data_IF_615478944615
#
_entry.id   IF_615478944615
#
_cell.length_a   1.000
_cell.length_b   1.000
_cell.length_c   1.000
_cell.angle_alpha   90.00
_cell.angle_beta   90.00
_cell.angle_gamma   90.00
#
_symmetry.space_group_name_H-M   'P 1'
#
loop_
_entity.id
_entity.type
_entity.pdbx_description
1 polymer ?
#
# COMPACT_ATOMS: atom_id res chain seq x y z
N UNK A 1 6.14 6.60 -6.84
CA UNK A 1 5.52 5.89 -8.35
C UNK A 1 7.02 5.51 -8.25
N UNK A 2 6.82 4.24 -8.43
CA UNK A 2 7.91 3.35 -8.21
C UNK A 2 8.38 3.09 -9.96
N UNK A 3 9.48 3.09 -9.46
CA UNK A 3 9.97 3.02 -11.43
C UNK A 3 10.84 1.62 -10.93
N UNK A 4 10.32 0.54 -12.00
CA UNK A 4 10.87 -1.02 -12.48
C UNK A 4 12.41 -0.97 -13.44
N UNK A 5 13.05 -1.47 -12.95
CA UNK A 5 14.14 -1.48 -13.51
C UNK A 5 14.73 -2.96 -13.60
N UNK A 6 15.09 -3.50 -14.97
CA UNK A 6 15.75 -4.66 -15.63
C UNK A 6 16.87 -5.15 -15.42
N UNK A 7 17.11 -5.41 -14.31
CA UNK A 7 18.85 -5.64 -13.99
C UNK A 7 19.28 -7.20 -14.68
N UNK A 8 20.34 -6.70 -15.21
CA UNK A 8 21.08 -7.85 -16.14
C UNK A 8 22.42 -8.26 -15.14
N UNK A 9 22.45 -9.26 -14.04
CA UNK A 9 23.21 -9.48 -13.27
C UNK A 9 24.37 -10.35 -13.64
N UNK A 10 25.70 -9.71 -14.17
CA UNK A 10 26.71 -10.74 -14.51
C UNK A 10 27.32 -11.43 -13.16
N UNK A 11 28.84 -12.04 -13.47
CA UNK A 11 30.03 -12.90 -12.74
C UNK A 11 29.83 -11.34 -11.87
N UNK A 12 30.57 -11.29 -12.43
CA UNK A 12 31.35 -9.44 -11.23
C UNK A 12 30.49 -9.18 -10.49
N UNK A 13 29.12 -8.61 -10.91
CA UNK A 13 28.38 -8.19 -9.98
C UNK A 13 28.11 -8.68 -8.33
N UNK A 14 27.71 -10.31 -9.51
CA UNK A 14 27.21 -11.33 -8.43
C UNK A 14 28.78 -11.55 -7.10
N UNK A 15 29.96 -11.73 -7.60
CA UNK A 15 30.76 -11.36 -6.38
C UNK A 15 30.73 -10.21 -5.59
N UNK A 16 30.82 -9.39 -6.22
CA UNK A 16 30.59 -8.26 -5.68
C UNK A 16 29.26 -8.00 -4.22
N UNK A 17 28.28 -8.39 -5.35
CA UNK A 17 27.27 -8.55 -4.23
C UNK A 17 27.51 -9.52 -2.77
N UNK A 18 28.21 -10.71 -3.13
CA UNK A 18 28.38 -11.77 -2.29
C UNK A 18 29.49 -11.58 -1.04
N UNK A 19 30.24 -10.11 -1.78
CA UNK A 19 31.22 -9.61 -0.45
C UNK A 19 30.73 -9.53 1.26
N UNK A 20 31.33 -10.03 2.13
CA UNK A 20 30.98 -10.17 3.18
C UNK A 20 30.44 -8.55 3.94
N UNK A 21 30.94 -7.45 3.58
CA UNK A 21 31.54 -6.36 4.14
C UNK A 21 29.90 -5.60 2.79
N UNK A 22 29.30 -6.49 1.93
CA UNK A 22 27.95 -5.60 1.08
C UNK A 22 27.26 -6.46 2.39
N UNK A 23 27.30 -7.72 2.50
CA UNK A 23 26.06 -8.46 3.55
C UNK A 23 25.67 -7.48 4.49
N UNK A 24 27.14 -7.31 5.25
CA UNK A 24 26.82 -6.62 6.80
C UNK A 24 26.07 -5.12 6.61
N UNK A 25 26.27 -4.68 5.49
CA UNK A 25 25.68 -3.69 5.25
C UNK A 25 24.16 -3.90 4.82
N UNK A 26 23.81 -5.05 3.83
CA UNK A 26 22.74 -5.15 3.32
C UNK A 26 21.91 -6.07 4.75
N UNK A 27 22.41 -6.65 5.32
CA UNK A 27 21.86 -7.29 6.49
C UNK A 27 20.97 -6.42 8.19
N UNK A 28 21.41 -5.30 7.83
CA UNK A 28 20.68 -4.62 9.18
C UNK A 28 19.60 -3.97 8.53
N UNK A 29 19.55 -3.89 7.29
CA UNK A 29 18.59 -2.81 6.80
C UNK A 29 17.23 -4.01 6.26
N UNK A 30 17.50 -5.46 5.88
CA UNK A 30 16.55 -6.02 5.92
C UNK A 30 15.80 -6.33 6.98
N UNK A 31 16.31 -6.71 8.16
CA UNK A 31 16.08 -7.14 9.80
C UNK A 31 15.16 -5.58 10.05
N UNK A 32 15.59 -4.24 9.91
CA UNK A 32 14.51 -3.13 10.20
C UNK A 32 12.95 -3.35 9.60
N UNK A 33 13.36 -3.47 8.05
CA UNK A 33 12.22 -3.72 7.40
C UNK A 33 11.36 -4.60 7.78
N UNK A 34 12.21 -6.18 8.37
CA UNK A 34 11.54 -7.33 9.09
C UNK A 34 10.51 -6.57 10.17
N UNK A 35 11.46 -5.84 10.75
CA UNK A 35 10.96 -5.10 12.37
C UNK A 35 9.81 -4.20 11.89
N UNK A 36 9.59 -3.32 11.17
CA UNK A 36 8.45 -2.73 10.56
C UNK A 36 7.41 -3.22 10.40
N UNK A 37 7.61 -4.25 9.40
CA UNK A 37 6.58 -5.09 8.77
C UNK A 37 5.69 -5.87 9.68
N UNK A 38 6.83 -6.92 10.58
CA UNK A 38 6.43 -7.90 11.39
C UNK A 38 5.24 -6.85 12.67
N UNK A 39 5.72 -5.71 13.23
CA UNK A 39 4.56 -4.36 14.18
C UNK A 39 4.08 -3.90 13.37
N UNK A 40 3.65 -3.44 12.23
CA UNK A 40 2.57 -3.61 11.40
C UNK A 40 1.79 -4.69 11.55
N UNK A 41 2.12 -5.76 11.32
CA UNK A 41 1.00 -6.92 11.48
C UNK A 41 0.56 -7.32 12.59
N UNK A 42 1.65 -7.39 13.30
CA UNK A 42 1.07 -7.53 15.15
C UNK A 42 0.01 -7.19 15.50
N UNK A 43 -0.70 -5.88 15.33
CA UNK A 43 -1.83 -5.26 15.08
C UNK A 43 -2.98 -6.27 14.85
N UNK A 44 -2.80 -7.08 13.79
CA UNK A 44 -3.51 -7.92 13.36
C UNK A 44 -3.73 -9.20 13.74
N UNK A 45 -2.79 -9.52 15.06
CA UNK A 45 -2.57 -10.89 15.41
C UNK A 45 -3.87 -11.38 16.29
N UNK A 46 -4.53 -12.41 16.53
CA UNK A 46 -5.49 -13.34 17.33
C UNK A 46 -4.64 -13.18 18.67
N UNK A 47 -3.38 -14.14 18.74
CA UNK A 47 -2.89 -14.63 19.68
C UNK A 47 -1.50 -15.07 19.48
N UNK A 48 -0.37 -15.42 20.39
CA UNK A 48 0.90 -15.45 20.37
C UNK A 48 1.46 -16.24 19.13
N UNK A 49 0.37 -17.36 19.00
CA UNK A 49 0.67 -18.64 17.86
C UNK A 49 0.72 -17.94 16.38
N UNK A 50 0.69 -16.87 16.07
CA UNK A 50 0.55 -16.40 15.08
C UNK A 50 -0.05 -15.78 13.73
N UNK A 51 -1.35 -16.55 13.85
CA UNK A 51 -3.01 -16.40 13.23
C UNK A 51 -3.01 -14.94 12.88
N UNK A 52 -3.25 -14.49 11.73
CA UNK A 52 -3.44 -13.12 11.64
C UNK A 52 -5.19 -12.95 11.04
N UNK A 53 -5.88 -12.02 12.01
CA UNK A 53 -6.81 -11.54 11.40
C UNK A 53 -7.40 -10.88 10.34
N UNK A 54 -7.57 -11.52 9.57
CA UNK A 54 -7.86 -11.13 8.46
C UNK A 54 -8.83 -9.88 7.96
N UNK A 55 -10.08 -10.33 9.20
CA UNK A 55 -11.25 -9.45 9.43
C UNK A 55 -11.05 -8.39 9.48
N UNK A 56 -9.78 -8.15 10.60
CA UNK A 56 -9.03 -6.49 11.48
C UNK A 56 -8.85 -6.20 10.13
N UNK A 57 -7.83 -6.37 9.60
CA UNK A 57 -6.82 -6.34 8.87
C UNK A 57 -7.54 -5.45 7.47
N UNK A 58 -8.52 -6.27 7.21
CA UNK A 58 -9.55 -5.89 5.78
C UNK A 58 -10.39 -4.33 6.41
N UNK A 59 -10.73 -4.20 7.64
CA UNK A 59 -11.66 -3.46 8.20
C UNK A 59 -10.90 -2.22 8.39
N UNK A 60 -9.23 -2.27 8.13
CA UNK A 60 -8.30 -1.56 8.84
C UNK A 60 -7.95 -0.87 7.53
N UNK A 61 -7.43 -1.75 6.43
CA UNK A 61 -6.85 -1.55 5.45
C UNK A 61 -7.42 -1.20 3.85
N UNK A 62 -8.34 -1.92 4.30
CA UNK A 62 -9.56 -2.16 3.37
C UNK A 62 -11.25 -1.75 3.36
N UNK A 63 -11.26 -0.48 4.06
CA UNK A 63 -12.62 -0.46 5.03
C UNK A 63 -13.99 -0.26 3.68
N UNK A 64 -15.11 -1.24 3.87
CA UNK A 64 -15.92 -1.34 3.36
C UNK A 64 -16.21 0.43 3.27
N UNK A 65 -16.46 1.08 1.68
CA UNK A 65 -17.32 2.25 1.56
C UNK A 65 -18.27 2.07 0.93
N UNK A 66 -19.34 2.58 1.72
CA UNK A 66 -21.06 2.67 1.34
C UNK A 66 -20.98 3.67 0.24
N UNK A 67 -21.21 3.36 -0.74
CA UNK A 67 -21.23 4.35 -2.30
C UNK A 67 -22.21 3.97 -3.29
N UNK A 68 -22.99 5.05 -3.66
CA UNK A 68 -24.11 4.28 -5.21
C UNK A 68 -23.28 4.38 -6.24
N UNK A 69 -22.24 5.36 -6.54
CA UNK A 69 -21.58 5.83 -7.30
C UNK A 69 -19.41 5.79 -6.92
N UNK A 70 -18.95 5.29 -8.08
CA UNK A 70 -17.67 5.47 -8.01
C UNK A 70 -16.89 6.11 -9.03
N UNK A 71 -16.19 7.29 -9.02
CA UNK A 71 -15.86 8.37 -9.30
C UNK A 71 -14.21 7.70 -9.43
N UNK A 72 -13.63 7.35 -10.99
CA UNK A 72 -12.36 7.69 -10.94
C UNK A 72 -11.58 8.82 -12.00
N UNK A 73 -10.53 9.52 -11.86
CA UNK A 73 -10.25 10.54 -12.41
C UNK A 73 -8.79 10.87 -12.09
N UNK A 74 -7.88 11.54 -13.07
CA UNK A 74 -6.99 11.91 -13.18
C UNK A 74 -6.74 13.07 -12.12
N UNK A 75 -5.58 12.92 -11.58
CA UNK A 75 -5.15 14.19 -10.71
C UNK A 75 -5.24 15.53 -11.40
N UNK A 76 -5.57 15.46 -12.59
CA UNK A 76 -5.33 16.87 -12.94
C UNK A 76 -7.33 17.45 -13.00
N UNK A 77 -8.04 16.78 -12.79
CA UNK A 77 -9.46 16.10 -12.85
C UNK A 77 -9.75 16.65 -11.50
N UNK A 78 -9.42 16.74 -10.38
CA UNK A 78 -9.76 16.39 -9.23
C UNK A 78 -10.93 17.66 -8.37
N UNK A 79 -10.85 18.81 -8.74
CA UNK A 79 -11.56 19.58 -8.64
C UNK A 79 -13.44 19.36 -9.26
N UNK A 80 -13.21 18.90 -10.51
CA UNK A 80 -13.99 18.68 -11.17
C UNK A 80 -14.96 17.51 -10.65
N UNK A 81 -14.22 15.90 -10.11
CA UNK A 81 -14.24 15.01 -9.29
C UNK A 81 -15.12 15.31 -8.17
N UNK A 82 -14.59 16.03 -7.39
CA UNK A 82 -15.42 16.95 -5.92
C UNK A 82 -16.71 17.43 -6.32
N UNK A 83 -16.41 18.36 -7.49
CA UNK A 83 -17.77 18.83 -8.30
C UNK A 83 -19.00 17.77 -8.42
N UNK A 84 -18.65 17.13 -9.03
CA UNK A 84 -19.60 16.30 -9.75
C UNK A 84 -20.21 15.26 -8.13
N UNK A 85 -19.56 14.80 -7.19
CA UNK A 85 -19.77 14.24 -6.23
C UNK A 85 -20.69 14.92 -4.96
N UNK A 86 -20.43 16.16 -4.96
CA UNK A 86 -21.30 17.27 -4.30
C UNK A 86 -22.65 17.54 -5.36
N UNK A 87 -22.57 17.83 -6.68
CA UNK A 87 -23.70 17.82 -7.65
C UNK A 87 -24.43 16.68 -6.86
N UNK A 88 -23.99 15.21 -7.54
CA UNK A 88 -24.97 14.13 -7.32
C UNK A 88 -25.44 14.06 -5.54
N UNK A 89 -25.10 14.01 -4.77
CA UNK A 89 -25.04 14.31 -3.50
C UNK A 89 -26.72 15.01 -3.42
N UNK A 90 -26.20 16.42 -3.79
CA UNK A 90 -27.57 17.62 -3.72
C UNK A 90 -28.46 17.58 -4.35
N UNK A 91 -28.02 16.94 -5.86
CA UNK A 91 -29.66 17.27 -6.51
C UNK A 91 -30.16 15.58 -6.69
N UNK A 92 -29.77 14.80 -6.37
CA UNK A 92 -29.89 13.21 -6.54
C UNK A 92 -30.13 12.37 -5.39
N UNK A 93 -29.30 12.55 -4.39
CA UNK A 93 -29.29 12.34 -3.06
C UNK A 93 -28.28 10.92 -2.49
N UNK A 94 -27.73 11.19 -4.00
CA UNK A 94 -26.57 9.20 -4.05
C UNK A 94 -25.46 9.81 -3.62
N UNK A 95 -24.58 9.17 -2.96
CA UNK A 95 -23.32 8.94 -2.37
C UNK A 95 -22.60 8.94 -3.32
N UNK A 96 -20.77 9.09 -3.51
CA UNK A 96 -19.83 8.78 -4.50
C UNK A 96 -18.67 8.67 -3.52
N UNK A 97 -17.97 7.64 -3.97
CA UNK A 97 -16.37 7.37 -3.34
C UNK A 97 -15.67 7.87 -4.63
N UNK A 98 -14.99 9.00 -4.82
CA UNK A 98 -13.59 9.33 -5.54
C UNK A 98 -12.38 8.65 -5.35
N UNK A 99 -11.72 8.38 -5.94
CA UNK A 99 -10.71 7.30 -6.42
C UNK A 99 -9.38 8.45 -6.12
N UNK A 100 -8.66 8.05 -5.20
CA UNK A 100 -7.84 8.89 -4.69
C UNK A 100 -7.33 10.53 -5.05
N UNK A 101 -7.69 11.06 -4.12
CA UNK A 101 -7.45 12.85 -4.12
C UNK A 101 -6.10 13.06 -3.66
#
# INVERSE_FOLDING_TARGET
MYKGYKLNIGDEATKAFSEKEILDLGTPLVLENKKIIKGSLDKFRFDEDGIIDGTVMQQEWFPEIEADIFISHSHKDEQVAIGLAGFLNKVHGLSSFIDST
#
